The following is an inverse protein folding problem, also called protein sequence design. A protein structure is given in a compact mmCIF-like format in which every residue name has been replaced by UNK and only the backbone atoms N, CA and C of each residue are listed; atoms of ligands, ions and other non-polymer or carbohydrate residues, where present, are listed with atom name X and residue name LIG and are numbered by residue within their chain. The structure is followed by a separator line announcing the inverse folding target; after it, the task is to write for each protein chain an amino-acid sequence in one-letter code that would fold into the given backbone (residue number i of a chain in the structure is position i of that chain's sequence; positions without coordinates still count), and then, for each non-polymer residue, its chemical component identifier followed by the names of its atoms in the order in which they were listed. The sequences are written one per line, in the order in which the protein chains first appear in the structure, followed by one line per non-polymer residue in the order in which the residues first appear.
data_IF_845029397176
#
_entry.id   IF_845029397176
#
_cell.length_a   1.000
_cell.length_b   1.000
_cell.length_c   1.000
_cell.angle_alpha   90.00
_cell.angle_beta   90.00
_cell.angle_gamma   90.00
#
_symmetry.space_group_name_H-M   'P 1'
#
loop_
_entity.id
_entity.type
_entity.pdbx_description
1 polymer ?
#
# COMPACT_ATOMS: atom_id res chain seq x y z
N UNK A 1 -17.32 -35.67 50.65
CA UNK A 1 -17.70 -36.13 49.94
C UNK A 1 -18.02 -35.34 48.76
N UNK A 2 -17.21 -34.38 48.44
CA UNK A 2 -16.55 -33.87 47.30
C UNK A 2 -17.04 -34.43 45.97
N UNK A 3 -16.66 -33.68 44.81
CA UNK A 3 -17.13 -32.75 43.60
C UNK A 3 -16.90 -34.05 42.59
N UNK A 4 -17.31 -34.46 41.04
CA UNK A 4 -16.72 -33.47 40.22
C UNK A 4 -17.62 -32.69 39.59
N UNK A 5 -17.48 -31.05 38.98
CA UNK A 5 -16.39 -30.59 38.31
C UNK A 5 -16.66 -31.06 36.86
N UNK A 6 -17.69 -30.44 36.04
CA UNK A 6 -17.28 -30.47 34.75
C UNK A 6 -17.22 -28.94 34.53
N UNK A 7 -15.55 -28.98 34.02
CA UNK A 7 -14.96 -27.49 33.75
C UNK A 7 -14.39 -27.32 32.44
N UNK A 8 -14.37 -26.32 31.72
CA UNK A 8 -13.66 -26.16 30.56
C UNK A 8 -14.20 -26.29 28.97
N UNK A 9 -15.14 -25.32 28.74
CA UNK A 9 -14.79 -24.62 27.69
C UNK A 9 -14.86 -23.18 27.41
N UNK A 10 -13.99 -22.68 28.43
CA UNK A 10 -13.83 -21.25 27.85
C UNK A 10 -12.77 -21.46 27.04
N UNK A 11 -13.29 -21.45 25.28
CA UNK A 11 -12.08 -21.17 24.64
C UNK A 11 -11.99 -19.66 24.80
N UNK A 12 -10.51 -19.22 25.17
CA UNK A 12 -10.01 -18.09 25.16
C UNK A 12 -10.19 -17.37 23.52
N UNK A 13 -11.31 -16.49 23.49
CA UNK A 13 -10.75 -16.01 22.02
C UNK A 13 -9.78 -15.02 22.45
N UNK A 14 -8.43 -14.76 22.29
CA UNK A 14 -7.57 -13.97 22.08
C UNK A 14 -8.14 -12.79 21.58
N UNK A 15 -9.07 -11.50 21.67
CA UNK A 15 -9.39 -10.74 21.39
C UNK A 15 -8.54 -10.27 20.36
N UNK A 16 -8.85 -10.62 19.04
CA UNK A 16 -8.06 -9.68 17.88
C UNK A 16 -7.82 -8.28 18.22
N UNK A 17 -6.88 -7.83 17.80
CA UNK A 17 -6.52 -6.78 18.31
C UNK A 17 -6.99 -5.27 17.31
N UNK A 18 -8.14 -4.64 17.80
CA UNK A 18 -8.93 -3.79 16.67
C UNK A 18 -7.76 -2.60 15.83
N UNK A 19 -8.37 -2.94 14.30
CA UNK A 19 -8.15 -2.43 13.33
C UNK A 19 -7.00 -0.72 13.68
N UNK A 20 -8.18 0.19 14.46
CA UNK A 20 -7.23 1.21 15.03
C UNK A 20 -6.27 1.49 15.81
N UNK A 21 -6.25 0.39 16.66
CA UNK A 21 -4.79 0.01 17.18
C UNK A 21 -3.83 -0.73 16.88
N UNK A 22 -3.70 -1.47 15.37
CA UNK A 22 -3.13 -2.18 14.53
C UNK A 22 -2.88 -0.93 13.82
N UNK A 23 -3.27 -0.22 13.41
CA UNK A 23 -2.67 1.05 12.33
C UNK A 23 -1.68 1.80 13.36
N UNK A 24 -2.23 2.01 14.98
CA UNK A 24 -1.06 2.47 15.74
C UNK A 24 0.04 1.73 15.72
N UNK A 25 0.41 0.66 16.37
CA UNK A 25 1.28 0.04 16.34
C UNK A 25 1.99 -0.34 15.42
N UNK A 26 1.53 -0.36 14.02
CA UNK A 26 2.38 -0.55 12.87
C UNK A 26 2.82 0.47 12.27
N UNK A 27 2.31 1.90 12.47
CA UNK A 27 3.29 3.39 12.50
C UNK A 27 4.02 3.07 13.13
N UNK A 28 3.74 2.69 14.40
CA UNK A 28 5.06 2.72 15.35
C UNK A 28 6.19 1.88 14.27
N UNK A 29 6.14 0.58 14.46
CA UNK A 29 7.12 -0.51 13.93
C UNK A 29 7.79 0.23 12.91
N UNK A 30 6.97 1.08 11.82
CA UNK A 30 7.61 1.63 10.71
C UNK A 30 8.44 2.56 10.93
N UNK A 31 7.81 3.62 11.94
CA UNK A 31 8.82 4.97 12.08
C UNK A 31 10.13 4.33 13.34
N UNK A 32 10.31 3.32 13.74
CA UNK A 32 10.89 2.76 14.38
C UNK A 32 12.12 2.24 13.74
N UNK A 33 11.92 1.77 12.41
CA UNK A 33 13.11 1.55 11.28
C UNK A 33 14.56 2.19 11.46
N UNK A 34 15.57 1.92 11.65
CA UNK A 34 16.73 3.53 11.30
C UNK A 34 17.06 3.44 9.80
N UNK A 35 17.34 4.87 9.81
CA UNK A 35 17.20 5.08 8.63
C UNK A 35 18.59 4.48 7.31
N UNK A 36 19.54 4.22 7.95
CA UNK A 36 20.23 2.83 7.11
C UNK A 36 19.43 2.00 6.70
N UNK A 37 18.92 1.15 7.60
CA UNK A 37 17.82 -0.19 7.54
C UNK A 37 16.90 0.01 6.60
N UNK A 38 16.62 1.47 6.30
CA UNK A 38 15.27 1.73 5.83
C UNK A 38 15.87 1.88 4.16
N UNK A 39 16.86 2.61 4.25
CA UNK A 39 17.78 2.81 3.18
C UNK A 39 17.79 1.25 2.12
N UNK A 40 18.24 0.22 2.88
CA UNK A 40 18.56 -0.78 2.64
C UNK A 40 17.27 -1.65 1.64
N UNK A 41 16.52 -1.29 3.06
CA UNK A 41 14.98 -2.14 2.48
C UNK A 41 14.21 -1.68 1.59
N UNK A 42 13.83 -0.01 1.03
CA UNK A 42 13.98 0.53 -0.14
C UNK A 42 14.21 0.32 -1.14
N UNK A 43 15.88 -0.67 -0.99
CA UNK A 43 16.48 -0.59 -2.45
C UNK A 43 16.10 -1.88 -2.78
N UNK A 44 15.93 -2.95 -1.50
CA UNK A 44 15.48 -4.14 -1.89
C UNK A 44 13.59 -4.09 -2.56
N UNK A 45 12.89 -3.29 -1.71
CA UNK A 45 12.07 -3.31 -2.55
C UNK A 45 11.48 -3.17 -4.00
N UNK A 46 12.52 -2.13 -4.46
CA UNK A 46 12.80 -1.03 -5.16
C UNK A 46 13.66 -2.20 -6.44
N UNK A 47 14.54 -2.88 -6.58
CA UNK A 47 14.72 -3.93 -7.24
C UNK A 47 13.98 -4.94 -7.78
N UNK A 48 12.91 -5.27 -6.57
CA UNK A 48 11.70 -6.51 -7.16
C UNK A 48 10.99 -6.09 -7.63
N UNK A 49 10.46 -4.47 -7.47
CA UNK A 49 9.37 -3.89 -8.30
C UNK A 49 10.20 -3.71 -9.99
N UNK A 50 11.47 -3.69 -10.07
CA UNK A 50 11.75 -3.57 -11.36
C UNK A 50 12.00 -4.48 -12.07
N UNK A 51 12.57 -5.63 -11.24
CA UNK A 51 12.39 -6.98 -11.81
C UNK A 51 11.45 -7.28 -12.42
N UNK A 52 10.15 -7.27 -11.30
CA UNK A 52 8.55 -7.19 -12.12
C UNK A 52 8.14 -6.64 -13.31
N UNK A 53 8.55 -5.55 -13.39
CA UNK A 53 8.31 -4.89 -14.41
C UNK A 53 9.03 -4.87 -15.99
N UNK A 54 10.17 -5.81 -15.52
CA UNK A 54 11.08 -6.26 -16.56
C UNK A 54 10.16 -7.23 -17.28
N UNK A 55 9.83 -8.06 -16.85
CA UNK A 55 8.99 -9.60 -16.21
C UNK A 55 7.57 -9.19 -16.91
N UNK A 56 7.48 -8.15 -16.33
CA UNK A 56 5.79 -8.33 -17.03
C UNK A 56 5.00 -7.14 -17.84
N UNK A 57 6.51 -5.97 -18.69
CA UNK A 57 6.25 -4.83 -19.43
C UNK A 57 4.74 -4.16 -19.24
N UNK A 58 3.96 -3.66 -17.89
CA UNK A 58 2.91 -3.22 -18.33
C UNK A 58 3.32 -2.01 -18.83
N UNK A 59 1.83 -1.47 -19.39
CA UNK A 59 1.60 -0.50 -20.49
C UNK A 59 2.09 1.26 -19.51
N UNK A 60 1.53 1.35 -18.32
CA UNK A 60 1.66 2.23 -17.27
C UNK A 60 1.28 1.75 -16.20
N UNK A 61 1.92 2.33 -14.73
CA UNK A 61 1.71 2.30 -13.69
C UNK A 61 0.96 3.43 -12.59
N UNK A 62 0.22 2.97 -12.28
CA UNK A 62 0.01 4.10 -10.94
C UNK A 62 0.58 3.64 -9.41
N UNK A 63 1.41 5.03 -9.35
CA UNK A 63 2.88 4.71 -8.02
C UNK A 63 1.84 5.50 -6.94
N UNK A 64 2.88 5.23 -5.50
CA UNK A 64 1.83 6.39 -4.78
C UNK A 64 3.71 7.71 -4.27
N UNK A 65 2.90 8.61 -3.86
CA UNK A 65 4.09 9.28 -3.39
C UNK A 65 4.40 9.30 -1.81
N UNK A 66 5.70 8.73 -1.68
CA UNK A 66 5.24 7.96 0.04
C UNK A 66 5.24 9.27 1.31
N UNK A 67 4.35 8.81 2.30
CA UNK A 67 4.16 9.95 3.37
C UNK A 67 4.18 9.15 4.62
N UNK A 68 5.01 9.54 5.78
CA UNK A 68 4.70 8.99 6.81
C UNK A 68 5.79 7.94 7.71
N UNK A 69 6.62 8.10 6.88
CA UNK A 69 7.76 6.39 6.59
C UNK A 69 7.63 5.50 5.78
N UNK A 70 6.41 5.73 4.84
CA UNK A 70 6.50 4.29 3.63
C UNK A 70 7.86 4.33 3.08
N UNK A 71 7.88 3.16 2.45
CA UNK A 71 9.04 2.83 1.22
C UNK A 71 9.04 3.38 0.40
N UNK A 72 10.08 4.37 0.09
CA UNK A 72 10.50 5.01 -0.83
C UNK A 72 11.04 5.05 -2.36
N UNK A 73 10.68 4.58 -3.05
CA UNK A 73 10.48 4.32 -4.50
C UNK A 73 10.45 5.25 -5.38
N UNK A 74 11.01 6.37 -5.04
CA UNK A 74 10.88 7.35 -6.23
C UNK A 74 12.07 6.94 -7.23
N UNK A 75 13.33 6.75 -6.36
CA UNK A 75 14.65 6.60 -7.07
C UNK A 75 14.20 5.17 -8.52
N UNK A 76 13.76 4.72 -8.31
CA UNK A 76 12.98 3.67 -9.19
C UNK A 76 11.87 3.75 -9.64
N UNK A 77 11.40 4.34 -9.78
CA UNK A 77 9.67 5.68 -10.43
C UNK A 77 10.71 6.15 -11.13
N UNK A 78 12.20 6.99 -11.06
CA UNK A 78 12.54 7.68 -12.27
C UNK A 78 13.35 6.56 -13.11
N UNK A 79 13.93 5.36 -12.66
CA UNK A 79 14.35 4.41 -13.46
C UNK A 79 13.67 3.90 -14.41
N UNK A 80 12.27 3.62 -14.08
CA UNK A 80 11.73 3.01 -14.69
C UNK A 80 10.62 4.06 -15.95
N UNK A 81 10.88 5.68 -15.35
CA UNK A 81 10.32 6.34 -16.38
C UNK A 81 11.77 6.29 -17.77
N UNK A 82 12.46 6.48 -17.36
CA UNK A 82 14.22 6.00 -18.00
C UNK A 82 14.10 5.18 -19.08
N UNK A 83 12.80 4.08 -18.83
CA UNK A 83 12.75 2.76 -19.84
C UNK A 83 11.20 2.83 -20.48
N UNK A 84 10.68 4.37 -20.59
CA UNK A 84 9.83 4.47 -20.85
C UNK A 84 8.31 4.48 -20.59
N UNK A 85 8.43 4.07 -19.49
CA UNK A 85 7.49 3.54 -18.44
C UNK A 85 6.70 5.17 -18.00
N UNK A 86 5.25 4.66 -19.01
CA UNK A 86 4.63 5.55 -17.91
C UNK A 86 4.20 5.43 -16.46
N UNK A 87 3.98 6.41 -15.75
CA UNK A 87 3.93 6.49 -14.45
C UNK A 87 2.47 7.66 -14.14
N UNK A 88 1.47 7.59 -13.04
CA UNK A 88 0.96 8.50 -12.32
C UNK A 88 0.64 8.23 -10.97
N UNK A 89 0.18 9.46 -10.77
CA UNK A 89 0.22 9.51 -9.11
C UNK A 89 -1.53 10.15 -8.70
N UNK A 90 -1.79 8.87 -7.13
CA UNK A 90 -3.49 9.54 -7.37
C UNK A 90 -3.43 10.23 -6.96
N UNK A 91 -5.04 10.83 -6.96
CA UNK A 91 -5.20 12.45 -6.73
C UNK A 91 -6.94 11.87 -5.60
N UNK A 92 -6.72 12.12 -4.82
CA UNK A 92 -8.21 12.17 -4.38
C UNK A 92 -9.59 12.73 -4.44
N UNK A 93 -10.59 12.63 -5.33
CA UNK A 93 -11.51 13.70 -5.71
C UNK A 93 -12.25 13.76 -4.83
N UNK A 94 -12.69 13.22 -3.57
CA UNK A 94 -13.72 13.16 -2.92
C UNK A 94 -13.67 12.22 -1.50
N UNK A 95 -14.36 12.81 -0.62
CA UNK A 95 -14.63 11.37 0.05
C UNK A 95 -15.08 10.36 0.09
N UNK A 96 -14.69 9.23 -0.05
CA UNK A 96 -15.28 8.02 -0.09
C UNK A 96 -15.43 7.18 -1.75
N UNK A 97 -14.75 8.10 -2.32
CA UNK A 97 -14.47 8.24 -4.06
C UNK A 97 -13.52 6.93 -3.79
N UNK A 98 -13.32 6.98 -5.67
CA UNK A 98 -12.35 5.75 -5.62
C UNK A 98 -10.83 6.53 -6.44
N UNK A 99 -9.73 6.69 -6.75
CA UNK A 99 -8.91 7.43 -6.78
C UNK A 99 -8.94 7.82 -8.06
N UNK A 100 -8.77 8.82 -8.57
CA UNK A 100 -8.02 9.18 -10.20
C UNK A 100 -6.82 9.44 -9.65
N UNK A 101 -6.35 9.77 -11.12
CA UNK A 101 -4.86 9.60 -11.55
C UNK A 101 -4.06 10.87 -12.40
N UNK A 102 -3.23 11.19 -12.16
CA UNK A 102 -2.57 12.47 -12.41
C UNK A 102 -1.11 11.78 -13.71
N UNK A 103 -0.71 12.03 -14.66
CA UNK A 103 0.25 11.80 -14.96
C UNK A 103 1.29 12.56 -14.48
N UNK A 104 2.75 11.68 -13.91
CA UNK A 104 3.70 12.54 -13.24
C UNK A 104 4.92 11.82 -14.40
N UNK A 105 5.65 13.17 -14.21
CA UNK A 105 7.50 12.89 -14.84
C UNK A 105 8.36 13.41 -13.86
N UNK A 106 9.24 12.57 -13.87
CA UNK A 106 10.63 13.30 -12.72
C UNK A 106 11.11 14.71 -12.96
N UNK A 107 10.80 15.51 -12.04
CA UNK A 107 11.19 16.53 -12.31
C UNK A 107 9.74 17.45 -12.62
N UNK A 108 8.94 16.97 -12.45
CA UNK A 108 7.37 17.55 -12.28
C UNK A 108 7.51 18.69 -11.17
N UNK A 109 7.29 20.07 -11.59
CA UNK A 109 6.58 21.11 -9.98
C UNK A 109 5.49 19.95 -8.74
N UNK A 110 5.96 20.00 -7.69
CA UNK A 110 4.95 19.42 -6.85
C UNK A 110 3.71 20.59 -6.19
N UNK A 111 2.40 19.83 -5.72
CA UNK A 111 2.02 20.84 -4.59
C UNK A 111 1.03 19.73 -3.96
N UNK A 112 0.88 20.36 -2.95
CA UNK A 112 -0.01 19.43 -1.90
C UNK A 112 -1.52 19.67 -1.96
N UNK A 113 -2.39 18.17 -1.89
CA UNK A 113 -3.52 18.54 -1.89
C UNK A 113 -4.16 18.69 -0.95
N UNK A 114 -5.57 18.53 -0.61
CA UNK A 114 -6.31 18.85 0.67
C UNK A 114 -6.29 18.06 2.01
N UNK A 115 -5.58 16.73 1.03
CA UNK A 115 -4.99 15.73 2.09
C UNK A 115 -4.09 15.46 2.33
N UNK A 116 -3.44 16.22 2.24
CA UNK A 116 -1.24 16.68 2.61
C UNK A 116 -0.49 15.40 2.04
N UNK A 117 -1.21 15.22 0.60
CA UNK A 117 -0.36 14.24 -0.67
C UNK A 117 -0.04 15.00 -1.45
N UNK A 118 1.80 14.99 -1.59
CA UNK A 118 2.41 15.65 -2.69
C UNK A 118 1.78 14.89 -4.24
N UNK A 119 1.40 16.19 -5.14
CA UNK A 119 0.62 16.04 -6.52
C UNK A 119 1.58 16.54 -7.68
N UNK A 120 0.89 15.73 -8.96
CA UNK A 120 2.46 16.68 -9.65
C UNK A 120 1.01 18.65 -9.25
N UNK A 121 1.76 19.36 -9.77
CA UNK A 121 1.13 21.33 -9.81
C UNK A 121 0.32 21.05 -11.06
N UNK A 122 0.39 20.51 -11.88
CA UNK A 122 -0.12 20.79 -13.57
C UNK A 122 -0.20 19.45 -14.14
N UNK A 123 -0.24 18.39 -13.56
CA UNK A 123 -0.52 16.92 -13.87
C UNK A 123 -2.01 17.30 -14.54
N UNK A 124 -2.03 15.85 -15.51
CA UNK A 124 -3.01 15.90 -16.55
C UNK A 124 -3.76 14.74 -16.19
N UNK A 125 -5.03 14.91 -16.02
CA UNK A 125 -5.69 13.60 -15.62
C UNK A 125 -5.50 12.55 -16.62
N UNK A 126 -5.64 11.23 -16.66
CA UNK A 126 -5.21 10.13 -17.02
C UNK A 126 -6.06 8.84 -17.01
N UNK A 127 -6.24 7.65 -17.70
CA UNK A 127 -6.90 6.32 -17.46
C UNK A 127 -6.44 6.03 -16.35
N UNK A 128 -6.81 5.19 -15.77
CA UNK A 128 -6.72 4.17 -14.75
C UNK A 128 -5.65 3.51 -15.03
N UNK A 129 -3.94 3.68 -14.27
CA UNK A 129 -3.54 1.90 -14.85
C UNK A 129 -3.77 0.77 -14.39
N UNK A 130 -3.76 0.12 -15.48
CA UNK A 130 -3.72 -1.42 -15.29
C UNK A 130 -3.01 -1.85 -14.33
N UNK A 131 -1.60 -1.70 -13.61
CA UNK A 131 -0.93 -1.92 -12.47
C UNK A 131 -1.03 -0.81 -11.72
N UNK A 132 -1.08 -0.78 -10.45
CA UNK A 132 -1.53 -0.37 -8.96
C UNK A 132 -0.65 -0.85 -8.26
N UNK A 133 0.63 0.45 -7.53
CA UNK A 133 1.74 0.05 -6.88
C UNK A 133 1.14 0.89 -5.46
N UNK A 134 0.75 0.00 -4.43
CA UNK A 134 -0.29 0.24 -3.22
C UNK A 134 0.91 0.42 -1.77
N UNK A 135 0.81 1.34 -1.38
CA UNK A 135 1.62 1.54 0.09
C UNK A 135 0.96 0.36 1.49
N UNK A 136 1.41 -0.34 2.10
CA UNK A 136 0.65 -0.97 3.14
C UNK A 136 1.39 -0.30 4.44
N UNK A 137 0.42 -0.12 5.18
CA UNK A 137 0.84 -0.19 6.64
C UNK A 137 0.74 -1.50 7.59
N UNK A 138 -0.09 -2.30 7.01
CA UNK A 138 0.67 -3.42 7.73
C UNK A 138 -0.47 -4.76 6.02
N UNK A 139 0.12 -5.42 6.29
CA UNK A 139 -0.60 -6.64 5.26
C UNK A 139 -0.55 -8.11 5.77
N UNK A 140 -1.38 -8.81 5.95
CA UNK A 140 -1.33 -10.27 5.95
C UNK A 140 -1.11 -11.35 5.48
N UNK A 141 -1.19 -12.93 5.94
CA UNK A 141 -0.82 -13.22 5.03
C UNK A 141 -2.43 -14.06 3.79
N UNK A 142 -2.99 -13.46 3.78
CA UNK A 142 -3.73 -14.02 3.09
C UNK A 142 -3.62 -12.43 1.56
N UNK A 143 -3.07 -11.65 1.54
CA UNK A 143 -2.63 -10.43 0.91
C UNK A 143 -3.55 -9.40 0.66
N UNK A 144 -4.36 -9.24 2.19
CA UNK A 144 -4.83 -8.33 2.55
C UNK A 144 -4.15 -6.60 3.16
N UNK A 145 -4.35 -5.08 2.29
CA UNK A 145 -3.77 -4.79 3.53
C UNK A 145 -4.62 -3.53 4.27
N UNK A 146 -3.72 -4.09 5.38
CA UNK A 146 -3.89 -2.66 6.67
C UNK A 146 -3.98 -1.28 5.77
N UNK A 147 -4.30 -0.37 5.83
CA UNK A 147 -4.67 1.11 5.14
C UNK A 147 -4.65 2.25 6.03
N UNK A 148 -4.77 3.51 5.79
CA UNK A 148 -5.41 4.56 7.03
C UNK A 148 -6.52 4.85 7.13
N UNK A 149 -7.79 3.97 6.64
CA UNK A 149 -9.00 4.02 6.81
C UNK A 149 -9.59 5.03 5.74
N UNK A 150 -9.26 5.31 4.54
CA UNK A 150 -10.05 5.91 3.78
C UNK A 150 -10.46 4.98 2.82
N UNK A 151 -10.26 4.02 2.63
CA UNK A 151 -11.41 3.35 1.75
C UNK A 151 -11.01 3.08 -0.06
N UNK A 152 -9.97 4.24 -0.34
CA UNK A 152 -9.43 4.92 -1.69
C UNK A 152 -9.26 3.80 -2.64
N UNK A 153 -8.61 3.05 -2.34
CA UNK A 153 -7.74 1.65 -3.08
C UNK A 153 -8.61 0.46 -3.20
N UNK A 154 -9.26 0.39 -1.91
CA UNK A 154 -10.32 -0.58 -2.36
C UNK A 154 -11.57 -0.06 -3.28
N UNK A 155 -12.01 0.63 -3.13
CA UNK A 155 -12.78 1.52 -4.38
C UNK A 155 -12.13 1.65 -5.63
N UNK A 156 -11.06 1.85 -5.68
CA UNK A 156 -10.24 1.67 -6.72
C UNK A 156 -10.40 0.55 -7.86
N UNK A 157 -9.52 -0.84 -6.75
CA UNK A 157 -9.44 -1.73 -7.06
C UNK A 157 -11.03 -2.80 -7.21
N UNK A 158 -12.42 -2.02 -7.16
CA UNK A 158 -13.44 -2.43 -7.44
C UNK A 158 -13.64 -2.27 -8.72
N UNK A 159 -12.75 -1.45 -9.62
CA UNK A 159 -13.39 -0.91 -10.81
C UNK A 159 -13.61 -1.98 -11.72
N UNK A 160 -14.08 -2.00 -13.19
CA UNK A 160 -13.43 -3.11 -13.89
C UNK A 160 -13.36 -2.19 -15.55
N UNK A 161 -12.46 -2.81 -15.85
CA UNK A 161 -11.21 -4.19 -15.27
C UNK A 161 -10.73 -3.88 -14.36
N UNK A 162 -10.69 -4.57 -13.02
CA UNK A 162 -9.74 -4.56 -12.58
C UNK A 162 -8.25 -4.54 -12.64
N UNK A 163 -8.01 -3.66 -11.96
CA UNK A 163 -6.18 -3.54 -12.28
C UNK A 163 -5.43 -4.41 -11.15
N UNK A 164 -4.00 -4.97 -11.64
CA UNK A 164 -3.47 -5.87 -11.05
C UNK A 164 -2.93 -5.08 -9.74
N UNK A 165 -3.19 -5.54 -8.49
CA UNK A 165 -2.88 -4.56 -7.66
C UNK A 165 -1.62 -5.33 -6.87
N UNK A 166 -0.28 -4.82 -6.71
CA UNK A 166 0.81 -4.57 -5.91
C UNK A 166 1.04 -4.19 -4.34
N UNK A 167 1.31 -4.60 -3.62
CA UNK A 167 0.90 -4.41 -2.17
C UNK A 167 2.37 -3.66 -2.08
N UNK A 168 3.02 -2.60 -1.52
CA UNK A 168 4.52 -2.91 -1.06
C UNK A 168 4.29 -2.60 0.50
N UNK A 169 5.30 -3.24 1.13
CA UNK A 169 5.63 -3.48 2.57
C UNK A 169 6.57 -3.49 3.10
N UNK A 170 6.74 -3.62 4.37
CA UNK A 170 8.25 -3.52 4.91
C UNK A 170 7.54 -5.43 6.15
N UNK A 171 8.51 -6.22 5.66
CA UNK A 171 8.31 -7.40 6.36
C UNK A 171 8.08 -7.12 7.60
N UNK A 172 8.52 -6.91 8.48
CA UNK A 172 8.04 -6.53 9.85
C UNK A 172 6.64 -5.66 10.26
N UNK A 173 6.17 -5.35 9.28
CA UNK A 173 4.60 -4.65 9.15
C UNK A 173 3.56 -6.30 8.99
N UNK A 174 4.03 -7.26 8.78
CA UNK A 174 2.95 -8.60 8.75
C UNK A 174 2.20 -8.07 9.94
N UNK A 175 0.72 -8.57 10.12
CA UNK A 175 -0.20 -8.33 10.79
C UNK A 175 -1.31 -9.52 10.59
N UNK A 176 -1.89 -10.51 12.12
CA UNK A 176 -2.78 -10.98 11.56
C UNK A 176 -3.98 -9.86 12.13
N UNK A 177 -5.17 -10.08 10.98
CA UNK A 177 -6.46 -9.12 10.97
C UNK A 177 -7.77 -10.09 10.51
N UNK A 178 -8.64 -9.54 10.41
CA UNK A 178 -9.53 -9.93 9.27
C UNK A 178 -9.94 -9.27 8.36
N UNK A 179 -10.10 -9.20 7.43
CA UNK A 179 -10.70 -8.52 6.20
C UNK A 179 -12.04 -8.33 6.31
N UNK A 180 -12.62 -6.69 6.08
CA UNK A 180 -13.87 -6.34 5.72
C UNK A 180 -13.89 -6.61 4.56
N UNK A 181 -15.73 -7.06 4.28
CA UNK A 181 -16.59 -7.16 2.71
C UNK A 181 -16.16 -6.29 1.52
N UNK A 182 -15.58 -5.35 1.96
CA UNK A 182 -14.95 -4.62 0.65
C UNK A 182 -13.65 -3.81 1.16
N UNK A 183 -12.79 -4.82 1.41
CA UNK A 183 -11.53 -5.13 1.74
C UNK A 183 -11.59 -6.06 0.57
N UNK A 184 -9.70 -5.13 -0.99
CA UNK A 184 -9.74 -6.28 -1.53
C UNK A 184 -8.40 -6.47 -1.80
N UNK A 185 -7.93 -8.19 -1.59
CA UNK A 185 -6.54 -8.60 -1.49
C UNK A 185 -5.54 -7.88 -2.37
N UNK A 186 -4.63 -8.10 -2.42
CA UNK A 186 -3.30 -7.45 -3.51
C UNK A 186 -3.29 -8.86 -3.83
N UNK A 187 -2.83 -8.91 -5.47
CA UNK A 187 -2.81 -9.92 -6.02
C UNK A 187 -1.43 -10.50 -5.93
N UNK A 188 -0.11 -9.05 -5.33
CA UNK A 188 1.09 -9.56 -4.53
C UNK A 188 1.37 -9.01 -3.79
N UNK A 189 2.64 -9.32 -2.77
CA UNK A 189 3.18 -8.53 -1.91
C UNK A 189 4.60 -8.09 -2.17
N UNK A 190 5.31 -6.74 -2.37
CA UNK A 190 6.35 -6.61 -2.53
C UNK A 190 7.09 -6.47 -0.88
N UNK A 191 8.02 -7.29 -0.55
CA UNK A 191 8.20 -6.48 0.76
C UNK A 191 9.84 -6.84 1.16
N UNK A 192 10.55 -6.27 1.97
CA UNK A 192 11.78 -6.21 2.21
C UNK A 192 11.94 -6.37 4.13
#
# INVERSE_FOLDING_TARGET
MTQPKNSAHKLSIETAQSRPELRKLLRKKRQEIAAEQKQVLDAEIGRQLLAWCQQNQPASLGVYWPIQAEPDLRTYYRELQGSGLRLALPLVTGKDMALSFLDWQAGDAMAVDSYGIAIPAHGRLVSQPPVLIIPCLGWNAAGYRLGYGGGFYDRTLAASPRPVAIGIAYACTEAEFASEPHDIAMDFIIKA
#
